data_IF_715771950494
#
_entry.id   IF_715771950494
#
_cell.length_a   1.000
_cell.length_b   1.000
_cell.length_c   1.000
_cell.angle_alpha   90.00
_cell.angle_beta   90.00
_cell.angle_gamma   90.00
#
_symmetry.space_group_name_H-M   'P 1'
#
loop_
_entity.id
_entity.type
_entity.pdbx_description
1 polymer ?
#
# COMPACT_ATOMS: atom_id res chain seq x y z
N UNK A 1 4.48 56.26 -11.97
CA UNK A 1 4.07 55.00 -11.86
C UNK A 1 3.67 54.16 -11.23
N UNK A 2 3.10 53.07 -12.36
CA UNK A 2 2.12 52.19 -11.75
C UNK A 2 3.23 51.18 -10.52
N UNK A 3 2.28 51.17 -9.35
CA UNK A 3 2.38 50.10 -8.13
C UNK A 3 1.12 48.67 -8.76
N UNK A 4 1.38 47.82 -9.61
CA UNK A 4 0.49 47.12 -10.21
C UNK A 4 1.29 45.61 -9.81
N UNK A 5 0.55 44.66 -8.57
CA UNK A 5 1.03 42.81 -9.09
C UNK A 5 2.24 42.98 -8.20
N UNK A 6 1.99 42.30 -7.85
CA UNK A 6 2.20 40.78 -7.30
C UNK A 6 2.48 40.34 -5.56
N UNK A 7 1.22 40.68 -5.02
CA UNK A 7 1.09 39.84 -3.28
C UNK A 7 -0.64 39.90 -3.40
N UNK A 8 -1.08 38.50 -3.73
CA UNK A 8 -1.99 37.83 -3.59
C UNK A 8 -2.27 36.66 -3.95
N UNK A 9 -2.15 35.21 -4.01
CA UNK A 9 -2.54 34.04 -3.85
C UNK A 9 -1.89 33.59 -2.53
N UNK A 10 -2.66 33.31 -1.16
CA UNK A 10 -2.40 32.50 -0.41
C UNK A 10 -3.98 31.59 -0.77
N UNK A 11 -3.67 30.76 -0.68
CA UNK A 11 -4.76 29.40 0.21
C UNK A 11 -5.55 28.92 -1.27
N UNK A 12 -4.94 27.63 -1.60
CA UNK A 12 -5.96 26.06 -1.17
C UNK A 12 -4.98 24.78 -2.52
N UNK A 13 -4.09 24.84 -2.12
CA UNK A 13 -4.05 23.05 -2.25
C UNK A 13 -4.48 22.58 -0.53
N UNK A 14 -6.16 22.14 -1.02
CA UNK A 14 -6.76 21.87 0.13
C UNK A 14 -5.88 20.10 -0.03
N UNK A 15 -5.12 20.08 0.89
CA UNK A 15 -4.78 18.60 1.44
C UNK A 15 -6.17 17.70 1.13
N UNK A 16 -6.07 17.01 -0.05
CA UNK A 16 -7.00 15.92 -0.09
C UNK A 16 -6.30 14.70 0.79
N UNK A 17 -6.33 14.91 1.87
CA UNK A 17 -6.55 14.23 3.23
C UNK A 17 -7.88 13.44 2.57
N UNK A 18 -7.95 12.58 1.75
CA UNK A 18 -8.91 11.61 1.86
C UNK A 18 -9.00 10.96 3.36
N UNK A 19 -10.00 11.53 4.35
CA UNK A 19 -9.92 10.89 5.45
C UNK A 19 -10.36 8.94 5.39
N UNK A 20 -9.70 8.78 5.94
CA UNK A 20 -9.91 7.70 5.73
C UNK A 20 -10.41 7.09 6.93
N UNK A 21 -11.77 6.86 6.14
CA UNK A 21 -13.16 6.70 7.05
C UNK A 21 -12.65 5.23 6.67
N UNK A 22 -12.39 4.24 8.47
CA UNK A 22 -12.72 3.29 8.98
C UNK A 22 -14.12 3.39 8.52
N UNK A 23 -14.73 2.54 7.47
CA UNK A 23 -16.33 2.18 7.15
C UNK A 23 -16.43 1.31 8.29
N UNK A 24 -17.51 1.01 8.93
CA UNK A 24 -17.78 0.11 9.66
C UNK A 24 -17.93 -1.51 8.96
N UNK A 25 -17.13 -2.27 9.16
CA UNK A 25 -16.72 -3.47 8.38
C UNK A 25 -18.25 -4.22 8.98
N UNK A 26 -19.07 -4.96 7.76
CA UNK A 26 -19.88 -5.86 8.12
C UNK A 26 -19.38 -6.51 9.31
N UNK A 27 -20.02 -6.21 10.55
CA UNK A 27 -20.66 -7.12 11.81
C UNK A 27 -20.50 -9.00 11.58
N UNK A 28 -20.50 -9.62 10.75
CA UNK A 28 -20.24 -10.83 10.43
C UNK A 28 -18.91 -11.44 10.70
N UNK A 29 -17.79 -10.55 10.07
CA UNK A 29 -16.04 -10.92 10.86
C UNK A 29 -16.10 -10.03 12.05
N UNK A 30 -15.15 -10.93 12.61
CA UNK A 30 -14.89 -10.15 13.82
C UNK A 30 -13.27 -10.02 13.88
N UNK A 31 -12.46 -9.13 14.73
CA UNK A 31 -11.01 -9.16 15.36
C UNK A 31 -10.75 -11.03 15.19
N UNK A 32 -11.42 -12.07 15.92
CA UNK A 32 -10.58 -13.43 16.26
C UNK A 32 -10.67 -13.79 14.51
N UNK A 33 -11.14 -13.73 14.04
CA UNK A 33 -11.04 -14.06 12.13
C UNK A 33 -10.40 -13.45 11.95
N UNK A 34 -9.72 -12.24 11.64
CA UNK A 34 -8.60 -11.21 11.17
C UNK A 34 -7.76 -12.00 12.15
N UNK A 35 -7.35 -12.03 13.25
CA UNK A 35 -6.01 -12.50 13.88
C UNK A 35 -6.00 -14.37 13.74
N UNK A 36 -7.07 -15.16 13.30
CA UNK A 36 -6.65 -16.43 13.22
C UNK A 36 -6.24 -16.10 11.85
N UNK A 37 -6.80 -16.02 10.93
CA UNK A 37 -6.10 -15.82 9.29
C UNK A 37 -4.11 -15.12 9.34
N UNK A 38 -4.68 -14.01 9.72
CA UNK A 38 -3.14 -13.13 10.31
C UNK A 38 -2.59 -14.27 10.65
N UNK A 39 -2.28 -14.83 11.92
CA UNK A 39 -1.51 -16.13 12.70
C UNK A 39 -1.31 -17.18 12.16
N UNK A 40 -2.61 -17.54 10.55
CA UNK A 40 -1.78 -18.98 10.25
C UNK A 40 -0.71 -18.38 9.07
N UNK A 41 -1.15 -17.57 8.47
CA UNK A 41 -0.05 -16.91 7.17
C UNK A 41 0.99 -16.26 8.16
N UNK A 42 1.67 -15.98 9.42
CA UNK A 42 2.30 -15.65 9.95
C UNK A 42 3.49 -16.44 10.39
N UNK A 43 2.86 -17.44 10.91
CA UNK A 43 3.29 -19.27 11.40
C UNK A 43 3.93 -19.64 9.96
N UNK A 44 3.42 -19.45 8.66
CA UNK A 44 3.51 -20.13 7.45
C UNK A 44 4.92 -19.14 7.29
N UNK A 45 4.89 -17.80 7.26
CA UNK A 45 6.26 -17.16 6.64
C UNK A 45 6.89 -16.43 7.60
N UNK A 46 6.77 -16.57 8.93
CA UNK A 46 7.52 -16.41 9.96
C UNK A 46 7.77 -17.13 10.94
N UNK A 47 8.18 -18.52 10.81
CA UNK A 47 7.55 -19.38 12.20
C UNK A 47 8.88 -18.53 12.95
N UNK A 48 9.54 -18.45 13.14
CA UNK A 48 10.58 -17.92 13.93
C UNK A 48 10.04 -16.91 15.26
N UNK A 49 8.81 -15.97 14.35
CA UNK A 49 8.24 -14.78 15.07
C UNK A 49 7.31 -15.62 15.86
N UNK A 50 6.48 -16.10 15.80
CA UNK A 50 5.44 -16.47 15.87
C UNK A 50 5.62 -17.38 17.64
N UNK A 51 5.38 -17.09 18.58
CA UNK A 51 6.08 -17.61 19.79
C UNK A 51 4.91 -18.02 20.79
N UNK A 52 4.17 -17.13 20.62
CA UNK A 52 3.02 -17.18 21.63
C UNK A 52 1.36 -17.75 21.15
N UNK A 53 0.60 -18.71 21.79
CA UNK A 53 -0.06 -19.24 21.13
C UNK A 53 -1.71 -18.13 20.65
N UNK A 54 -1.85 -18.31 19.67
CA UNK A 54 -2.89 -17.40 18.71
C UNK A 54 -4.38 -16.90 19.65
N UNK A 55 -4.64 -17.94 21.18
CA UNK A 55 -5.26 -16.98 21.88
C UNK A 55 -4.53 -15.95 23.06
N UNK A 56 -3.27 -15.97 23.08
CA UNK A 56 -2.46 -14.83 23.99
C UNK A 56 -2.46 -14.14 23.25
N UNK A 57 -2.89 -13.65 21.59
CA UNK A 57 -2.51 -12.52 20.39
C UNK A 57 -4.13 -11.85 20.40
N UNK A 58 -3.52 -10.75 19.86
CA UNK A 58 -4.79 -9.67 19.18
C UNK A 58 -4.77 -9.20 18.10
N UNK A 59 -5.27 -8.69 17.69
CA UNK A 59 -5.69 -8.02 15.89
C UNK A 59 -6.01 -6.98 16.11
N UNK A 60 -4.92 -6.08 15.76
CA UNK A 60 -5.20 -4.39 15.65
C UNK A 60 -5.47 -4.27 14.29
N UNK A 61 -6.78 -3.97 13.97
CA UNK A 61 -7.05 -3.11 12.77
C UNK A 61 -6.88 -1.72 12.62
N UNK A 62 -6.12 -1.49 11.34
CA UNK A 62 -5.59 0.19 11.05
C UNK A 62 -6.64 0.83 10.19
N UNK A 63 -6.93 -0.02 9.05
CA UNK A 63 -7.56 0.45 8.32
C UNK A 63 -8.99 -1.06 7.71
N UNK A 64 -10.00 -0.19 7.35
CA UNK A 64 -11.36 -1.45 6.64
C UNK A 64 -11.58 -0.79 5.46
N UNK A 65 -11.80 -1.24 4.23
CA UNK A 65 -12.85 -1.37 3.22
C UNK A 65 -14.10 -2.21 3.56
N UNK A 66 -14.89 -2.19 3.27
CA UNK A 66 -16.50 -2.78 2.32
C UNK A 66 -16.69 -2.36 1.45
N UNK A 67 -16.92 -3.29 -0.23
CA UNK A 67 -16.94 -2.69 -0.95
C UNK A 67 -16.95 -3.60 -2.21
N UNK A 68 -17.97 -3.78 -2.86
CA UNK A 68 -18.08 -4.94 -3.79
C UNK A 68 -16.89 -4.06 -5.10
N UNK A 69 -16.21 -5.27 -5.12
CA UNK A 69 -15.00 -5.00 -6.11
C UNK A 69 -14.94 -5.61 -7.34
N UNK A 70 -16.10 -6.77 -7.93
CA UNK A 70 -16.32 -7.31 -8.92
C UNK A 70 -17.59 -6.74 -9.44
N UNK A 71 -18.54 -6.21 -8.98
CA UNK A 71 -19.80 -5.88 -9.22
C UNK A 71 -20.66 -6.91 -9.42
N UNK A 72 -21.00 -7.51 -8.43
CA UNK A 72 -21.44 -8.42 -8.31
C UNK A 72 -22.89 -8.29 -7.53
N UNK A 73 -22.73 -7.04 -6.56
CA UNK A 73 -23.60 -6.30 -5.56
C UNK A 73 -23.42 -6.91 -4.13
N UNK A 74 -22.39 -7.60 -3.71
CA UNK A 74 -21.86 -8.33 -2.74
C UNK A 74 -20.82 -7.51 -2.24
N UNK A 75 -20.47 -6.98 -1.23
CA UNK A 75 -19.51 -6.46 -0.86
C UNK A 75 -18.08 -7.50 -0.52
N UNK A 76 -16.94 -7.25 -0.96
CA UNK A 76 -15.88 -8.10 -0.59
C UNK A 76 -15.29 -7.00 0.75
N UNK A 77 -13.91 -7.23 1.63
CA UNK A 77 -13.88 -6.52 2.57
C UNK A 77 -11.89 -6.46 2.28
N UNK A 78 -11.20 -5.59 2.90
CA UNK A 78 -9.87 -5.12 2.58
C UNK A 78 -9.70 -4.75 3.75
N UNK A 79 -9.03 -5.14 4.50
CA UNK A 79 -8.30 -5.00 5.79
C UNK A 79 -7.09 -4.88 6.13
N UNK A 80 -6.45 -3.80 7.11
CA UNK A 80 -5.18 -4.00 7.07
C UNK A 80 -4.41 -3.47 8.88
N UNK A 81 -4.21 -4.37 9.02
CA UNK A 81 -3.47 -4.18 11.20
C UNK A 81 -2.47 -5.32 11.06
N UNK A 82 -2.00 -5.24 12.52
CA UNK A 82 -1.17 -6.22 12.94
C UNK A 82 -1.40 -7.31 14.26
N UNK A 83 -0.19 -8.55 14.07
CA UNK A 83 -0.28 -9.33 15.39
C UNK A 83 0.09 -8.57 16.45
N UNK A 84 -0.56 -8.09 16.88
CA UNK A 84 -0.23 -7.36 18.63
C UNK A 84 0.92 -7.44 19.43
N UNK A 85 2.18 -7.46 19.56
CA UNK A 85 3.44 -8.01 20.21
C UNK A 85 4.27 -8.97 19.08
N UNK A 86 3.96 -8.73 18.35
CA UNK A 86 4.56 -9.72 17.30
C UNK A 86 5.16 -9.49 15.92
N UNK A 87 4.87 -7.70 16.20
CA UNK A 87 5.55 -6.67 15.05
C UNK A 87 5.36 -7.40 13.62
N UNK A 88 3.93 -8.08 13.15
CA UNK A 88 3.72 -8.58 12.12
C UNK A 88 2.63 -7.85 11.35
N UNK A 89 2.66 -7.04 9.96
CA UNK A 89 1.74 -6.48 9.65
C UNK A 89 1.44 -7.04 8.46
N UNK A 90 -0.03 -7.25 8.20
CA UNK A 90 -0.32 -7.75 7.39
C UNK A 90 -1.54 -6.68 6.43
N UNK A 91 -1.65 -7.26 5.22
CA UNK A 91 -3.24 -6.66 4.28
C UNK A 91 -3.67 -7.94 4.04
N UNK A 92 -5.21 -8.13 4.39
CA UNK A 92 -5.99 -8.68 3.72
C UNK A 92 -7.38 -8.73 3.13
N UNK A 93 -7.68 -9.66 2.04
CA UNK A 93 -8.54 -9.61 1.56
C UNK A 93 -9.70 -10.35 1.34
N UNK A 94 -11.19 -10.34 2.08
CA UNK A 94 -11.83 -11.27 1.84
C UNK A 94 -13.03 -10.94 1.30
N UNK A 95 -13.75 -12.36 1.03
CA UNK A 95 -14.20 -12.57 -0.18
C UNK A 95 -15.70 -13.78 0.31
N UNK A 96 -16.88 -13.55 -0.18
CA UNK A 96 -17.68 -14.84 0.31
C UNK A 96 -18.21 -15.52 -1.29
N UNK A 97 -17.97 -16.78 -0.67
CA UNK A 97 -18.07 -18.12 -1.84
C UNK A 97 -18.45 -19.20 -0.87
N UNK A 98 -19.47 -20.02 -1.58
CA UNK A 98 -20.27 -21.25 -1.27
C UNK A 98 -20.09 -21.29 0.18
N UNK A 99 -21.33 -19.59 0.79
CA UNK A 99 -21.73 -19.62 2.16
C UNK A 99 -21.17 -19.25 2.86
N UNK A 100 -19.53 -19.00 2.50
CA UNK A 100 -18.79 -18.97 3.40
C UNK A 100 -17.44 -17.11 3.35
N UNK A 101 -17.12 -16.94 4.39
CA UNK A 101 -15.83 -16.09 4.09
C UNK A 101 -14.84 -16.56 3.47
N UNK A 102 -14.24 -16.18 2.76
CA UNK A 102 -13.03 -16.33 2.70
C UNK A 102 -11.86 -15.81 2.48
N UNK A 103 -10.19 -15.66 3.04
CA UNK A 103 -9.37 -15.26 3.13
C UNK A 103 -8.14 -15.37 2.06
N UNK A 104 -7.47 -14.52 2.13
CA UNK A 104 -6.49 -13.78 1.05
C UNK A 104 -5.28 -12.75 1.50
N UNK A 105 -3.96 -13.46 2.44
CA UNK A 105 -3.22 -12.14 1.97
C UNK A 105 -2.80 -11.74 1.28
N UNK A 106 -2.74 -10.54 0.91
CA UNK A 106 -1.91 -9.41 -0.07
C UNK A 106 -0.79 -8.59 0.31
N UNK A 107 -0.49 -8.39 1.16
CA UNK A 107 0.82 -8.03 1.57
C UNK A 107 0.81 -8.15 3.08
N UNK A 108 2.55 -8.24 3.51
CA UNK A 108 2.82 -8.91 4.80
C UNK A 108 3.98 -8.35 4.91
N UNK A 109 4.31 -7.75 5.97
CA UNK A 109 6.18 -6.85 6.52
C UNK A 109 6.10 -7.91 7.94
N UNK A 110 7.28 -8.08 8.26
CA UNK A 110 7.97 -7.93 9.22
C UNK A 110 8.67 -6.79 10.35
N UNK A 111 8.26 -6.36 11.48
CA UNK A 111 8.41 -5.24 11.83
C UNK A 111 7.53 -4.36 10.76
N UNK A 112 7.87 -2.25 11.15
CA UNK A 112 8.02 -1.17 10.02
C UNK A 112 6.30 -1.31 10.87
N UNK A 113 5.91 -0.57 9.94
CA UNK A 113 4.29 -0.44 9.90
C UNK A 113 3.39 -0.20 8.57
N UNK A 114 1.92 -0.12 8.39
CA UNK A 114 1.27 0.29 7.20
C UNK A 114 1.69 1.56 6.81
N UNK A 115 1.73 2.08 5.98
CA UNK A 115 2.01 3.34 5.17
C UNK A 115 0.65 4.09 4.37
N UNK A 116 0.27 3.01 3.71
CA UNK A 116 -1.15 3.01 2.55
C UNK A 116 -1.66 2.39 2.37
N UNK A 117 -3.13 2.45 2.58
CA UNK A 117 -4.05 1.42 2.03
C UNK A 117 -4.74 2.12 1.32
N UNK A 118 -5.64 1.79 0.08
CA UNK A 118 -6.57 2.00 -0.43
C UNK A 118 -7.02 1.55 -1.30
N UNK A 119 -8.65 1.46 -1.44
CA UNK A 119 -9.03 1.13 -2.52
C UNK A 119 -9.69 1.64 -3.81
N UNK A 120 -8.93 2.06 -4.86
CA UNK A 120 -10.04 3.05 -6.00
C UNK A 120 -9.16 2.04 -7.50
N UNK A 121 -10.57 2.24 -8.21
CA UNK A 121 -10.17 1.92 -9.69
C UNK A 121 -9.01 2.96 -10.11
N UNK A 122 -7.80 2.26 -10.32
CA UNK A 122 -7.08 2.63 -10.94
C UNK A 122 -6.60 2.72 -12.45
N UNK A 123 -7.36 1.88 -13.55
CA UNK A 123 -7.54 2.11 -14.81
C UNK A 123 -8.58 2.65 -15.43
N UNK A 124 -10.07 2.81 -14.46
CA UNK A 124 -11.10 3.65 -14.69
C UNK A 124 -11.96 2.18 -15.43
N UNK A 125 -11.60 1.01 -15.28
CA UNK A 125 -13.04 0.21 -15.75
C UNK A 125 -13.96 -0.29 -15.02
N UNK A 126 -14.02 0.46 -13.62
CA UNK A 126 -15.03 0.64 -12.85
C UNK A 126 -15.15 -0.28 -12.12
N UNK A 127 -14.41 -1.21 -11.61
CA UNK A 127 -13.79 -2.39 -10.84
C UNK A 127 -12.72 -1.40 -9.95
N UNK A 128 -12.66 -1.41 -8.85
CA UNK A 128 -11.52 -0.65 -7.79
C UNK A 128 -10.11 -2.15 -7.50
N UNK A 129 -9.22 -1.22 -7.27
CA UNK A 129 -7.87 -2.13 -6.97
C UNK A 129 -7.30 -1.60 -5.65
N UNK A 130 -6.82 -2.75 -5.02
CA UNK A 130 -5.92 -2.44 -3.83
C UNK A 130 -5.00 -1.89 -3.61
N UNK A 131 -4.69 -1.11 -3.47
CA UNK A 131 -3.01 -0.45 -3.25
C UNK A 131 -2.70 -0.63 -2.04
N UNK A 132 -1.83 -1.14 -1.44
CA UNK A 132 -0.73 -1.26 -0.31
C UNK A 132 0.78 -0.88 0.09
N UNK A 133 0.93 -0.44 0.63
CA UNK A 133 2.32 0.17 1.05
C UNK A 133 2.73 -0.49 2.50
N UNK A 134 3.45 -1.27 2.92
CA UNK A 134 4.15 -1.76 4.01
C UNK A 134 5.56 -1.15 4.10
N UNK A 135 6.00 -1.24 5.51
CA UNK A 135 7.35 -0.80 5.88
C UNK A 135 7.82 -2.40 6.45
N UNK A 136 9.18 -2.51 6.53
CA UNK A 136 9.43 -3.41 7.47
C UNK A 136 10.77 -3.07 8.36
N UNK A 137 10.76 -4.21 9.54
CA UNK A 137 11.89 -3.99 10.22
C UNK A 137 13.44 -3.15 9.77
N UNK A 138 13.45 -3.04 8.63
CA UNK A 138 14.78 -2.91 7.91
C UNK A 138 14.73 -1.39 7.20
N UNK A 139 13.13 -1.03 7.29
CA UNK A 139 12.60 0.48 6.83
C UNK A 139 12.67 0.59 5.33
N UNK A 140 12.57 -0.36 4.75
CA UNK A 140 12.04 -1.10 3.23
C UNK A 140 10.64 -1.13 2.99
N UNK A 141 10.20 -0.31 2.30
CA UNK A 141 8.45 -0.25 1.86
C UNK A 141 8.31 -1.55 0.49
N UNK A 142 7.50 -2.18 0.78
CA UNK A 142 6.63 -2.88 -0.04
C UNK A 142 5.44 -2.45 -0.17
N UNK A 143 5.68 -1.73 -2.03
CA UNK A 143 4.45 -1.42 -2.75
C UNK A 143 3.29 -2.75 -3.35
N UNK A 144 2.47 -3.13 -2.89
CA UNK A 144 1.41 -3.78 -3.83
C UNK A 144 0.46 -3.36 -4.51
N UNK A 145 -0.16 -3.62 -5.81
CA UNK A 145 -1.29 -3.84 -5.75
C UNK A 145 -2.36 -4.38 -6.49
N UNK A 146 -3.30 -5.06 -5.90
CA UNK A 146 -4.22 -6.05 -6.23
C UNK A 146 -5.52 -6.04 -7.19
N UNK A 147 -6.10 -6.99 -8.11
CA UNK A 147 -7.35 -6.96 -8.17
C UNK A 147 -8.16 -7.89 -8.20
N UNK A 148 -9.95 -7.97 -7.78
CA UNK A 148 -10.24 -9.00 -7.27
C UNK A 148 -10.89 -9.51 -8.71
N UNK A 149 -10.16 -10.29 -8.90
CA UNK A 149 -11.34 -11.48 -10.30
C UNK A 149 -11.94 -12.75 -9.41
N UNK A 150 -13.25 -12.67 -9.43
CA UNK A 150 -13.87 -13.93 -8.81
C UNK A 150 -13.53 -15.07 -9.89
N UNK A 151 -13.18 -14.86 -11.27
CA UNK A 151 -12.52 -16.19 -12.15
C UNK A 151 -11.34 -17.05 -11.56
N UNK A 152 -10.35 -15.92 -11.02
CA UNK A 152 -9.38 -16.45 -10.92
C UNK A 152 -9.71 -17.26 -9.53
N UNK A 153 -8.64 -18.63 -9.70
CA UNK A 153 -8.34 -19.47 -8.45
C UNK A 153 -8.14 -18.99 -7.07
N UNK A 154 -7.17 -17.42 -7.18
CA UNK A 154 -6.72 -17.01 -5.62
C UNK A 154 -7.35 -15.95 -5.62
N UNK A 155 -8.14 -15.31 -6.72
CA UNK A 155 -9.66 -14.34 -6.68
C UNK A 155 -9.03 -12.94 -6.22
N UNK A 156 -7.76 -12.59 -5.88
CA UNK A 156 -6.54 -11.56 -5.72
C UNK A 156 -5.72 -11.69 -6.86
N UNK A 157 -5.29 -11.10 -7.90
CA UNK A 157 -4.26 -10.79 -9.39
C UNK A 157 -3.98 -9.89 -8.77
N UNK A 158 -2.31 -10.13 -8.23
CA UNK A 158 -1.13 -9.52 -8.14
C UNK A 158 -0.82 -8.63 -9.68
N UNK A 159 -1.15 -7.10 -9.47
CA UNK A 159 -0.98 -6.37 -10.60
C UNK A 159 0.21 -5.66 -10.97
N UNK A 160 1.00 -5.63 -9.86
CA UNK A 160 2.26 -4.88 -9.40
C UNK A 160 2.94 -5.49 -7.89
N UNK A 161 4.36 -5.32 -7.92
CA UNK A 161 5.15 -5.59 -6.39
C UNK A 161 6.11 -4.65 -6.56
N UNK A 162 6.66 -3.76 -5.53
CA UNK A 162 8.02 -3.36 -5.63
C UNK A 162 8.15 -2.86 -3.84
N UNK A 163 9.80 -3.25 -4.38
CA UNK A 163 10.39 -3.12 -2.65
C UNK A 163 11.42 -1.68 -3.06
N UNK A 164 11.22 -0.88 -2.07
CA UNK A 164 12.18 -0.30 -2.38
C UNK A 164 13.83 -1.03 -2.04
N UNK A 165 14.95 -0.28 -2.61
CA UNK A 165 16.02 -1.08 -2.77
C UNK A 165 16.91 -0.34 -1.22
N UNK A 166 16.60 1.15 -0.94
CA UNK A 166 16.97 1.58 0.07
C UNK A 166 16.33 1.19 1.22
N UNK A 167 16.93 1.70 2.90
CA UNK A 167 16.31 1.09 3.96
C UNK A 167 16.34 2.10 4.75
N UNK A 168 16.74 2.13 5.60
CA UNK A 168 17.23 2.84 7.22
C UNK A 168 17.84 4.33 6.57
N UNK A 169 18.65 4.54 5.75
CA UNK A 169 19.26 5.80 5.26
C UNK A 169 18.04 5.90 3.45
N UNK A 170 16.79 5.83 3.40
CA UNK A 170 16.01 6.44 2.67
C UNK A 170 14.59 6.56 2.78
N UNK A 171 14.02 7.53 1.96
CA UNK A 171 12.95 8.00 2.23
C UNK A 171 12.42 7.88 0.64
N UNK A 172 10.98 7.05 0.45
CA UNK A 172 10.50 6.56 -0.24
C UNK A 172 8.91 7.21 -0.06
N UNK A 173 8.53 7.62 -1.33
CA UNK A 173 6.95 8.15 -1.84
C UNK A 173 6.11 7.01 -2.87
N UNK A 174 4.83 6.93 -2.91
CA UNK A 174 4.29 5.89 -3.95
C UNK A 174 2.74 7.22 -3.99
N UNK A 175 2.89 7.44 -4.81
CA UNK A 175 1.84 8.19 -5.25
C UNK A 175 1.13 7.42 -6.71
N UNK A 176 -0.15 7.99 -6.49
CA UNK A 176 -1.51 7.11 -7.57
C UNK A 176 -1.34 8.91 -8.16
N UNK A 177 -1.29 9.19 -9.56
CA UNK A 177 -0.78 10.01 -10.13
C UNK A 177 -2.71 10.00 -11.09
N UNK A 178 -3.80 11.07 -11.00
CA UNK A 178 -4.78 10.93 -12.08
C UNK A 178 -3.80 11.69 -13.64
N UNK A 179 -4.38 10.85 -14.63
CA UNK A 179 -4.13 11.25 -15.66
C UNK A 179 -4.96 12.18 -15.77
N UNK A 180 -5.39 13.65 -16.74
CA UNK A 180 -6.06 14.41 -17.63
C UNK A 180 -6.49 14.13 -18.07
N UNK A 181 -6.23 12.94 -18.96
CA UNK A 181 -6.48 12.76 -20.54
C UNK A 181 -6.92 11.51 -20.49
N UNK A 182 -7.20 10.66 -19.35
CA UNK A 182 -7.79 9.40 -19.86
C UNK A 182 -8.56 8.68 -18.68
N UNK A 183 -8.40 9.92 -17.35
CA UNK A 183 -9.01 9.92 -16.27
C UNK A 183 -7.75 8.23 -15.77
N UNK A 184 -7.30 7.52 -16.37
CA UNK A 184 -6.43 6.60 -15.72
C UNK A 184 -5.10 6.98 -14.88
N UNK A 185 -4.72 5.91 -14.10
CA UNK A 185 -3.92 6.87 -13.00
C UNK A 185 -2.52 5.54 -13.39
N UNK A 186 -1.45 6.69 -12.91
CA UNK A 186 0.05 6.19 -12.59
C UNK A 186 0.61 6.12 -11.41
N UNK A 187 0.91 5.08 -11.60
CA UNK A 187 1.94 4.77 -10.09
C UNK A 187 3.16 5.60 -10.46
N UNK A 188 3.56 6.45 -9.52
CA UNK A 188 4.89 7.11 -9.11
C UNK A 188 5.45 6.84 -7.81
N UNK A 189 7.24 6.24 -8.13
CA UNK A 189 7.42 5.65 -7.09
C UNK A 189 8.87 6.98 -7.04
N UNK A 190 9.03 7.48 -5.92
CA UNK A 190 10.36 8.60 -5.78
C UNK A 190 11.33 7.92 -4.49
N UNK A 191 12.00 7.47 -4.65
CA UNK A 191 12.86 6.94 -3.74
C UNK A 191 14.39 7.52 -4.12
N UNK A 192 14.49 8.32 -2.88
CA UNK A 192 15.92 9.09 -2.10
C UNK A 192 16.69 8.34 -1.28
N UNK A 193 18.10 7.46 -1.95
CA UNK A 193 19.18 6.80 -0.93
C UNK A 193 20.14 7.70 -0.57
N UNK A 194 20.41 8.06 0.77
CA UNK A 194 21.43 8.97 1.44
C UNK A 194 22.49 7.83 1.47
N UNK A 195 23.51 8.50 1.47
CA UNK A 195 25.13 7.76 1.61
C UNK A 195 25.03 7.19 3.02
N UNK A 196 25.24 6.01 3.94
CA UNK A 196 25.71 5.70 4.74
C UNK A 196 27.06 6.00 5.66
N UNK A 197 27.95 6.69 4.78
CA UNK A 197 28.83 7.26 5.55
C UNK A 197 29.07 8.62 6.03
N UNK A 198 29.69 8.79 7.34
CA UNK A 198 29.87 10.27 7.69
C UNK A 198 30.30 11.03 6.83
N UNK A 199 30.97 10.90 5.80
CA UNK A 199 31.69 11.65 5.32
C UNK A 199 30.68 12.04 3.62
N UNK A 200 29.17 11.92 3.87
CA UNK A 200 28.23 12.68 3.10
C UNK A 200 28.72 12.26 1.68
N UNK A 201 28.37 10.82 1.00
CA UNK A 201 28.44 10.27 -0.74
C UNK A 201 27.28 10.97 -1.19
N UNK A 202 27.23 10.62 -2.48
CA UNK A 202 26.47 10.74 -3.30
C UNK A 202 24.75 10.46 -3.06
N UNK A 203 23.74 11.45 -2.99
CA UNK A 203 22.46 11.19 -2.60
C UNK A 203 21.89 10.62 -4.22
N UNK A 204 21.31 9.32 -4.15
CA UNK A 204 20.87 8.60 -5.21
C UNK A 204 19.44 9.01 -5.00
N UNK A 205 18.84 9.82 -6.40
CA UNK A 205 17.37 10.07 -6.57
C UNK A 205 16.90 9.34 -6.92
N UNK A 206 16.00 8.56 -7.19
CA UNK A 206 15.31 7.81 -8.39
C UNK A 206 14.04 8.07 -8.43
N UNK A 207 13.57 8.10 -9.56
CA UNK A 207 11.67 8.26 -9.64
C UNK A 207 11.69 7.21 -10.74
N UNK A 208 10.39 6.76 -10.74
CA UNK A 208 9.89 5.47 -11.50
C UNK A 208 8.30 5.99 -11.90
N UNK A 209 8.05 5.70 -12.97
CA UNK A 209 6.88 5.66 -13.44
C UNK A 209 6.28 4.85 -14.14
N UNK A 210 5.06 3.90 -13.72
CA UNK A 210 4.50 3.08 -14.01
C UNK A 210 3.36 3.38 -14.83
N UNK A 211 2.59 2.81 -15.98
CA UNK A 211 1.28 3.20 -16.34
C UNK A 211 0.59 1.50 -16.34
N UNK A 212 -0.52 1.51 -15.94
CA UNK A 212 -1.27 -0.32 -16.02
C UNK A 212 -1.68 -0.19 -17.38
N UNK A 213 -1.14 -1.39 -18.20
CA UNK A 213 -1.47 -1.59 -19.62
C UNK A 213 -1.71 -3.38 -19.66
N UNK A 214 -3.22 -3.97 -19.83
CA UNK A 214 -3.17 -5.49 -19.93
C UNK A 214 -3.24 -5.81 -19.02
N UNK A 215 -3.66 -5.14 -17.54
CA UNK A 215 -3.58 -5.63 -16.37
C UNK A 215 -2.22 -6.16 -15.64
N UNK A 216 -1.10 -4.92 -16.60
CA UNK A 216 0.11 -5.13 -14.96
C UNK A 216 0.31 -3.44 -15.50
N UNK A 217 1.26 -2.75 -14.31
CA UNK A 217 1.96 -2.14 -13.83
C UNK A 217 3.00 -1.96 -15.02
N UNK A 218 3.43 -1.77 -16.08
CA UNK A 218 4.62 -1.33 -16.55
C UNK A 218 5.44 0.18 -16.56
N UNK A 219 6.61 -0.03 -16.36
CA UNK A 219 7.77 0.88 -16.48
C UNK A 219 7.58 1.73 -17.67
N UNK A 220 6.79 2.96 -17.40
CA UNK A 220 6.60 3.62 -18.61
C UNK A 220 8.41 4.83 -18.87
N UNK A 221 8.58 4.89 -17.40
CA UNK A 221 10.16 6.11 -17.18
C UNK A 221 10.89 5.53 -16.08
N UNK A 222 12.30 5.86 -15.83
CA UNK A 222 12.87 5.97 -15.00
C UNK A 222 14.00 6.78 -15.31
N UNK A 223 14.28 7.88 -13.84
CA UNK A 223 15.13 9.17 -13.82
C UNK A 223 16.27 9.00 -12.89
N UNK A 224 17.43 8.86 -12.96
CA UNK A 224 18.01 9.32 -11.99
C UNK A 224 18.79 10.32 -11.52
N UNK A 225 18.75 11.11 -10.58
CA UNK A 225 19.86 12.04 -10.39
C UNK A 225 20.86 11.52 -9.31
N UNK A 226 21.89 12.13 -9.44
CA UNK A 226 23.08 11.88 -8.23
C UNK A 226 23.24 13.22 -8.06
N UNK A 227 23.12 13.95 -6.81
CA UNK A 227 23.55 15.28 -5.84
C UNK A 227 24.65 14.68 -5.35
N UNK A 228 26.55 15.11 -5.70
CA UNK A 228 27.44 14.81 -4.91
C UNK A 228 27.17 16.20 -3.67
N UNK A 229 26.86 15.51 -2.72
CA UNK A 229 27.22 16.53 -1.74
C UNK A 229 27.99 17.29 -1.76
N UNK A 230 27.90 18.40 -1.29
CA UNK A 230 28.82 19.52 -1.45
C UNK A 230 29.77 19.26 -0.66
N UNK A 231 31.31 18.92 -0.54
CA UNK A 231 32.15 18.83 0.49
C UNK A 231 32.64 19.98 0.74
N UNK A 232 32.41 20.52 1.98
CA UNK A 232 32.14 22.04 2.96
C UNK A 232 33.56 21.66 3.67
#
# INVERSE_FOLDING_TARGET
>A
MKLSELHLVWLLTAALVSQSHSENLPGILDEKDFLKDAYRDAIEHFPDRITRSVEELQFSVYQGFSVDLDKDGQDEMVVSGDISGESVYIVMGYYWENNAWHCRVLNRSLGGSIHDLRVVDVNNDGRSEIFSVLQDSQYKQYCKIYRFNPLNPDKFENLFTYQTEGGFVSSCNFLLLKAKTNDAYKLRVDEVIYAADEDGGDIIQRTYVYTLNNDAFVLESRSDSADPMRRN
#
